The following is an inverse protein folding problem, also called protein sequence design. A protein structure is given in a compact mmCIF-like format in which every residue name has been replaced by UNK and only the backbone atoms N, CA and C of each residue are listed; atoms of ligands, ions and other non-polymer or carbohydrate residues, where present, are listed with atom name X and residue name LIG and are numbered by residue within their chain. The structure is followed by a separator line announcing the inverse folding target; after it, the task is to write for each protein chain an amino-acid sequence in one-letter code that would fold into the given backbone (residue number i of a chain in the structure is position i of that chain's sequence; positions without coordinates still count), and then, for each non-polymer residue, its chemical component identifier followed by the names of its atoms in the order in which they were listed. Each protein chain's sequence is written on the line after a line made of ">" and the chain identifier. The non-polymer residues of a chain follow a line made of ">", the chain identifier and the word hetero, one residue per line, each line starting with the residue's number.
data_IF_905495786193
#
_entry.id   IF_905495786193
#
_cell.length_a   1.000
_cell.length_b   1.000
_cell.length_c   1.000
_cell.angle_alpha   90.00
_cell.angle_beta   90.00
_cell.angle_gamma   90.00
#
_symmetry.space_group_name_H-M   'P 1'
#
loop_
_entity.id
_entity.type
_entity.pdbx_description
1 polymer ?
#
# COMPACT_ATOMS: atom_id res chain seq x y z
N UNK A 1 20.20 -18.96 -8.96
CA UNK A 1 19.80 -17.87 -9.57
C UNK A 1 19.71 -16.93 -8.29
N UNK A 2 20.40 -16.03 -7.48
CA UNK A 2 19.97 -15.36 -6.75
C UNK A 2 18.74 -14.28 -7.29
N UNK A 3 17.54 -13.95 -6.58
CA UNK A 3 17.01 -13.47 -7.23
C UNK A 3 16.54 -12.08 -5.73
N UNK A 4 16.60 -10.82 -5.65
CA UNK A 4 16.04 -10.12 -5.05
C UNK A 4 14.35 -9.87 -4.81
N UNK A 5 14.24 -10.51 -3.64
CA UNK A 5 12.76 -10.85 -3.03
C UNK A 5 12.32 -9.37 -3.00
N UNK A 6 10.96 -8.93 -3.32
CA UNK A 6 10.63 -7.84 -3.03
C UNK A 6 8.99 -8.15 -1.83
N UNK A 7 8.07 -7.89 -2.12
CA UNK A 7 6.57 -8.60 -1.83
C UNK A 7 6.39 -9.80 -2.11
N UNK A 8 6.33 -10.81 -1.31
CA UNK A 8 6.31 -12.08 -2.01
C UNK A 8 5.24 -12.96 -0.94
N UNK A 9 3.96 -13.39 -1.37
CA UNK A 9 3.43 -14.45 -0.50
C UNK A 9 3.26 -15.55 -1.70
N UNK A 10 3.01 -17.10 -0.42
CA UNK A 10 2.98 -18.11 -1.24
C UNK A 10 1.79 -19.40 -0.84
N UNK A 11 1.03 -19.55 -1.37
CA UNK A 11 -0.29 -19.99 -0.76
C UNK A 11 -1.40 -19.52 -0.07
N UNK A 12 -1.20 -17.92 -0.03
CA UNK A 12 -1.75 -16.90 0.62
C UNK A 12 -3.71 -16.40 0.07
N UNK A 13 -3.97 -16.15 1.12
CA UNK A 13 -5.61 -16.25 0.57
C UNK A 13 -6.15 -14.63 1.58
N UNK A 14 -6.97 -13.41 0.68
CA UNK A 14 -7.68 -12.50 0.77
C UNK A 14 -6.09 -11.68 1.30
N UNK A 15 -5.20 -11.34 0.39
CA UNK A 15 -4.60 -9.95 0.63
C UNK A 15 -5.43 -9.18 -0.11
N UNK A 16 -4.32 -7.74 0.60
CA UNK A 16 -4.38 -6.73 -0.20
C UNK A 16 -2.85 -6.11 0.22
N UNK A 17 -2.53 -6.31 -1.22
CA UNK A 17 -1.41 -5.44 -1.37
C UNK A 17 -1.74 -3.77 -2.22
N UNK A 18 -1.94 -2.82 -1.60
CA UNK A 18 -2.15 -1.76 -1.93
C UNK A 18 -1.49 -0.60 -1.91
N UNK A 19 -0.96 0.16 -2.94
CA UNK A 19 -0.36 1.57 -2.66
C UNK A 19 0.93 1.21 -2.10
N UNK A 20 1.52 0.24 -2.74
CA UNK A 20 3.26 0.16 -2.52
C UNK A 20 4.45 0.41 -3.26
N UNK A 21 5.32 0.97 -2.99
CA UNK A 21 6.16 1.35 -3.98
C UNK A 21 7.37 -0.11 -3.74
N UNK A 22 7.59 -0.80 -4.99
CA UNK A 22 8.72 -1.73 -4.63
C UNK A 22 9.85 -2.12 -5.84
N UNK A 23 10.60 -1.54 -5.82
CA UNK A 23 11.56 -1.22 -6.55
C UNK A 23 13.24 -1.39 -5.68
N UNK A 24 14.13 -1.35 -6.93
CA UNK A 24 15.54 -1.68 -6.60
C UNK A 24 16.01 -0.54 -6.85
N UNK A 25 16.80 0.00 -5.51
CA UNK A 25 17.55 1.32 -5.21
C UNK A 25 19.16 1.28 -5.73
N UNK A 26 19.79 -0.30 -5.86
CA UNK A 26 20.40 -0.31 -7.10
C UNK A 26 20.42 -1.22 -8.41
N UNK A 27 19.66 -0.68 -9.42
CA UNK A 27 19.48 -1.52 -10.51
C UNK A 27 20.13 -1.93 -11.59
N UNK A 28 21.77 -1.00 -11.69
CA UNK A 28 22.92 -1.93 -11.98
C UNK A 28 23.49 -2.89 -11.26
N UNK A 29 23.39 -3.14 -10.10
CA UNK A 29 23.97 -3.77 -9.56
C UNK A 29 23.10 -5.02 -8.95
N UNK A 30 23.31 -6.20 -9.90
CA UNK A 30 23.23 -7.62 -9.25
C UNK A 30 21.70 -8.51 -10.22
N UNK A 31 21.34 -9.26 -9.62
CA UNK A 31 20.11 -10.15 -9.97
C UNK A 31 18.64 -9.78 -10.82
N UNK A 32 18.10 -9.87 -11.07
CA UNK A 32 16.72 -9.58 -11.94
C UNK A 32 15.92 -8.82 -10.32
N UNK A 33 15.26 -7.89 -11.12
CA UNK A 33 14.37 -6.79 -10.06
C UNK A 33 13.48 -7.48 -9.01
N UNK A 34 13.29 -6.87 -7.83
CA UNK A 34 12.61 -7.18 -7.02
C UNK A 34 10.77 -7.56 -7.22
N UNK A 35 10.35 -8.02 -6.65
CA UNK A 35 8.33 -8.27 -7.36
C UNK A 35 7.73 -8.33 -6.33
N UNK A 36 6.76 -7.66 -7.42
CA UNK A 36 5.40 -8.19 -5.88
C UNK A 36 4.97 -9.77 -6.60
N UNK A 37 5.21 -10.42 -5.82
CA UNK A 37 4.39 -11.82 -6.52
C UNK A 37 3.37 -12.83 -5.36
N UNK A 38 2.57 -12.87 -5.84
CA UNK A 38 1.94 -13.83 -5.14
C UNK A 38 1.33 -15.15 -6.06
N UNK A 39 1.94 -16.61 -5.51
CA UNK A 39 1.85 -17.84 -6.06
C UNK A 39 1.06 -18.79 -5.42
N UNK A 40 1.23 -19.66 -5.75
CA UNK A 40 1.09 -21.07 -4.97
C UNK A 40 2.15 -21.53 -4.00
N UNK A 41 1.90 -21.86 -3.38
CA UNK A 41 2.28 -22.58 -1.90
C UNK A 41 3.44 -23.76 -2.70
N UNK A 42 4.71 -24.26 -2.64
CA UNK A 42 5.47 -25.12 -3.18
C UNK A 42 4.67 -26.63 -3.24
N UNK A 43 4.08 -26.80 -1.81
CA UNK A 43 3.21 -27.97 -1.43
C UNK A 43 1.91 -28.28 -2.46
N UNK A 44 1.59 -26.94 -3.52
CA UNK A 44 0.06 -26.68 -4.29
C UNK A 44 -1.11 -26.28 -3.50
N UNK A 45 -0.53 -25.69 -2.51
CA UNK A 45 -1.81 -24.83 -2.13
C UNK A 45 -2.00 -23.64 -2.67
N UNK A 46 -3.31 -23.40 -3.47
CA UNK A 46 -3.21 -22.15 -4.03
C UNK A 46 -3.41 -20.54 -3.37
N UNK A 47 -2.27 -19.70 -4.13
CA UNK A 47 -3.27 -18.46 -3.37
C UNK A 47 -4.76 -17.67 -4.06
N UNK A 48 -5.16 -16.92 -3.50
CA UNK A 48 -6.62 -16.74 -4.20
C UNK A 48 -7.26 -15.58 -3.26
N UNK A 49 -8.15 -14.90 -3.83
CA UNK A 49 -8.67 -13.44 -3.47
C UNK A 49 -7.97 -12.50 -3.16
N UNK A 50 -7.25 -12.53 -3.74
CA UNK A 50 -6.34 -10.81 -3.63
C UNK A 50 -6.46 -10.15 -4.17
N UNK A 51 -6.03 -8.76 -4.07
CA UNK A 51 -6.41 -7.83 -4.52
C UNK A 51 -4.85 -6.60 -4.40
N UNK A 52 -3.96 -6.44 -6.02
CA UNK A 52 -2.63 -5.76 -6.12
C UNK A 52 -3.19 -4.70 -6.84
N UNK A 53 -3.58 -3.57 -6.31
CA UNK A 53 -3.88 -2.11 -6.61
C UNK A 53 -3.00 -1.10 -6.47
N UNK A 54 -2.77 -0.38 -7.59
CA UNK A 54 -1.91 1.21 -7.26
C UNK A 54 -0.64 0.83 -6.79
N UNK A 55 0.12 -0.09 -7.21
CA UNK A 55 1.67 -0.65 -6.65
C UNK A 55 2.26 0.17 -7.75
N UNK A 56 3.36 0.42 -7.38
CA UNK A 56 4.42 1.16 -8.28
C UNK A 56 5.92 0.16 -7.88
N UNK A 57 5.80 -0.83 -9.39
CA UNK A 57 6.95 -1.70 -8.95
C UNK A 57 7.72 -2.40 -10.40
N UNK A 58 8.93 -2.61 -10.00
CA UNK A 58 10.23 -3.08 -11.72
C UNK A 58 9.16 -4.67 -11.76
N UNK A 59 8.21 -5.23 -11.13
CA UNK A 59 8.11 -6.42 -11.43
C UNK A 59 6.52 -7.09 -10.55
N UNK A 60 5.68 -7.51 -11.62
CA UNK A 60 4.43 -7.73 -10.95
C UNK A 60 4.00 -8.82 -11.03
N UNK A 61 3.94 -9.86 -10.17
CA UNK A 61 3.21 -11.49 -10.88
C UNK A 61 2.27 -12.31 -10.26
N UNK A 62 1.72 -12.33 -10.20
CA UNK A 62 0.23 -12.45 -9.37
C UNK A 62 -0.83 -13.91 -9.92
N UNK A 63 -1.23 -14.97 -9.31
CA UNK A 63 -2.14 -16.29 -9.69
C UNK A 63 -3.08 -15.65 -10.39
N UNK A 64 -3.98 -16.41 -10.75
CA UNK A 64 -5.81 -16.12 -11.31
C UNK A 64 -6.72 -15.78 -10.59
N UNK A 65 -6.49 -16.00 -9.12
CA UNK A 65 -7.83 -15.54 -8.32
C UNK A 65 -6.99 -14.40 -7.38
N UNK A 66 -6.44 -13.52 -8.38
CA UNK A 66 -5.85 -12.28 -8.09
C UNK A 66 -6.36 -10.99 -9.24
N UNK A 67 -7.35 -10.23 -8.24
CA UNK A 67 -7.55 -8.96 -9.04
C UNK A 67 -6.18 -7.59 -9.13
N UNK A 68 -5.27 -7.50 -10.43
CA UNK A 68 -4.86 -6.91 -10.49
C UNK A 68 -4.74 -5.35 -11.68
N UNK A 69 -5.07 -4.48 -10.81
CA UNK A 69 -5.52 -3.36 -11.71
C UNK A 69 -4.60 -2.16 -11.21
N UNK A 70 -5.00 -0.94 -12.02
CA UNK A 70 -4.46 0.58 -11.37
C UNK A 70 -2.91 0.31 -10.86
N UNK A 71 -1.88 -1.00 -11.63
CA UNK A 71 -0.27 -0.82 -11.00
C UNK A 71 0.25 -0.37 -12.47
N UNK A 72 1.61 0.59 -12.01
CA UNK A 72 2.37 0.71 -13.32
C UNK A 72 3.62 0.15 -12.80
N UNK A 73 4.52 -0.65 -13.88
CA UNK A 73 5.84 -1.17 -13.91
C UNK A 73 6.70 0.23 -14.16
N UNK A 74 7.97 0.29 -13.27
CA UNK A 74 8.84 1.57 -13.26
C UNK A 74 9.67 0.70 -14.05
N UNK A 75 10.04 1.24 -15.03
CA UNK A 75 10.71 1.70 -16.34
C UNK A 75 12.07 2.47 -16.09
N UNK A 76 11.58 3.51 -15.88
CA UNK A 76 12.63 4.71 -15.25
C UNK A 76 12.45 5.45 -13.80
N UNK A 77 13.40 5.10 -13.14
CA UNK A 77 13.16 5.26 -11.38
C UNK A 77 13.21 7.08 -11.99
N UNK A 78 14.03 7.56 -12.94
CA UNK A 78 14.31 8.99 -12.67
C UNK A 78 13.91 9.83 -13.40
N UNK A 79 12.47 9.37 -13.89
CA UNK A 79 11.21 9.85 -14.56
C UNK A 79 10.12 10.46 -13.30
N UNK A 80 10.65 8.82 -12.86
CA UNK A 80 9.17 8.96 -11.70
C UNK A 80 10.00 9.84 -10.06
N UNK A 81 11.18 9.84 -9.40
CA UNK A 81 11.12 10.02 -8.47
C UNK A 81 11.83 11.03 -8.24
N UNK A 82 11.87 11.78 -6.81
CA UNK A 82 12.94 12.93 -6.88
C UNK A 82 14.53 12.38 -6.51
N UNK A 83 14.82 11.51 -5.68
CA UNK A 83 16.14 11.03 -5.58
C UNK A 83 16.56 9.79 -4.48
N UNK A 84 16.16 8.72 -5.99
CA UNK A 84 16.27 7.23 -5.38
C UNK A 84 17.58 7.15 -4.47
N UNK A 85 19.01 7.75 -4.95
CA UNK A 85 19.86 7.33 -4.32
C UNK A 85 19.84 7.41 -3.12
N UNK A 86 19.24 8.31 -2.71
CA UNK A 86 19.30 9.51 -1.06
C UNK A 86 17.64 8.05 -0.75
N UNK A 87 16.87 7.65 -1.16
CA UNK A 87 15.47 7.03 -0.76
C UNK A 87 14.98 7.83 -0.61
N UNK A 88 14.88 8.99 -1.15
CA UNK A 88 13.65 10.25 -1.81
C UNK A 88 12.57 9.18 -2.84
N UNK A 89 11.72 8.51 -2.28
CA UNK A 89 11.14 8.08 -3.41
C UNK A 89 9.31 8.84 -3.60
N UNK A 90 9.75 9.90 -3.12
CA UNK A 90 8.69 11.17 -3.37
C UNK A 90 8.33 11.14 -5.34
N UNK A 91 7.15 11.46 -5.53
CA UNK A 91 6.66 11.86 -7.16
C UNK A 91 7.45 12.90 -7.68
N UNK A 92 8.20 12.67 -9.03
CA UNK A 92 8.24 14.14 -9.31
C UNK A 92 6.98 14.93 -10.49
N UNK A 93 6.59 16.18 -10.19
CA UNK A 93 5.72 16.25 -10.70
C UNK A 93 5.26 16.16 -12.11
N UNK A 94 6.69 15.53 -13.45
CA UNK A 94 6.40 14.85 -14.18
C UNK A 94 5.97 13.69 -14.22
N UNK A 95 6.09 12.76 -13.28
CA UNK A 95 5.32 11.43 -13.17
C UNK A 95 3.92 11.03 -13.35
N UNK A 96 3.62 11.50 -14.63
CA UNK A 96 2.08 11.85 -14.73
C UNK A 96 1.79 10.57 -15.00
N UNK A 97 2.10 9.44 -15.47
CA UNK A 97 1.83 7.97 -15.63
C UNK A 97 1.59 6.98 -13.97
N UNK A 98 1.99 8.21 -12.54
CA UNK A 98 1.93 7.74 -11.44
C UNK A 98 0.70 8.53 -11.00
N UNK A 99 0.76 10.42 -11.22
CA UNK A 99 -0.15 11.12 -10.35
C UNK A 99 -1.47 11.12 -10.81
N UNK A 100 -2.30 11.03 -10.38
CA UNK A 100 -3.53 11.14 -10.50
C UNK A 100 -4.86 9.91 -11.51
N UNK A 101 -3.75 8.51 -11.40
CA UNK A 101 -4.37 8.04 -11.97
C UNK A 101 -4.57 6.48 -11.18
N UNK A 102 -4.50 6.37 -9.94
CA UNK A 102 -5.18 5.51 -9.48
C UNK A 102 -6.44 5.28 -9.13
N UNK A 103 -7.03 4.21 -7.88
CA UNK A 103 -8.17 3.98 -7.92
C UNK A 103 -8.29 4.35 -6.12
N UNK A 104 -9.32 4.88 -5.75
CA UNK A 104 -9.74 5.01 -4.51
C UNK A 104 -9.90 3.81 -3.71
N UNK A 105 -10.42 3.19 -3.98
CA UNK A 105 -10.67 1.35 -3.73
C UNK A 105 -9.50 1.30 -3.21
N UNK A 106 -10.01 0.88 -1.80
CA UNK A 106 -9.12 -0.24 -0.98
C UNK A 106 -7.86 0.37 -0.21
N UNK A 107 -7.59 1.74 -0.75
CA UNK A 107 -6.47 2.83 -1.11
C UNK A 107 -6.26 3.00 0.84
N UNK A 108 -5.12 3.59 1.37
CA UNK A 108 -5.88 3.77 2.62
C UNK A 108 -5.52 5.55 3.08
N UNK A 109 -6.06 5.77 3.45
CA UNK A 109 -6.72 7.12 4.12
C UNK A 109 -5.29 8.43 3.42
N UNK A 110 -4.31 7.68 3.94
CA UNK A 110 -3.09 8.86 4.21
C UNK A 110 -1.92 8.30 3.90
N UNK A 111 -1.23 8.53 3.20
CA UNK A 111 0.45 7.81 2.42
C UNK A 111 1.23 7.89 3.42
N UNK A 112 2.32 7.47 3.10
CA UNK A 112 3.53 7.56 4.30
C UNK A 112 3.80 8.28 5.20
N UNK A 113 3.88 9.74 4.60
CA UNK A 113 3.88 11.26 5.01
C UNK A 113 3.01 11.62 5.37
N UNK A 114 1.88 11.03 6.03
CA UNK A 114 0.57 11.04 6.08
C UNK A 114 -0.18 12.52 5.98
N UNK A 115 0.10 12.47 4.35
CA UNK A 115 -0.86 13.70 3.29
C UNK A 115 -2.08 12.64 3.69
N UNK A 116 -3.30 13.60 3.01
CA UNK A 116 -4.13 12.40 3.33
C UNK A 116 -4.84 12.43 1.27
N UNK A 117 -5.05 11.30 0.97
CA UNK A 117 -5.21 10.59 -0.62
C UNK A 117 -6.87 10.83 -0.88
N UNK A 118 -6.97 11.69 -2.05
CA UNK A 118 -6.25 12.42 -2.74
C UNK A 118 -5.67 13.32 -2.54
N UNK A 119 -4.70 13.81 -2.99
CA UNK A 119 -4.42 15.45 -3.20
C UNK A 119 -4.86 16.01 -4.31
N UNK A 120 -5.04 15.43 -5.58
CA UNK A 120 -5.59 15.91 -7.03
C UNK A 120 -7.01 14.88 -7.28
N UNK A 121 -7.22 14.84 -8.95
CA UNK A 121 -8.40 13.94 -9.45
C UNK A 121 -8.64 12.35 -8.72
N UNK A 122 -7.50 11.59 -8.42
CA UNK A 122 -7.42 10.25 -7.95
C UNK A 122 -6.31 10.32 -6.90
N UNK A 123 -6.04 8.68 -6.53
CA UNK A 123 -5.19 8.93 -5.47
C UNK A 123 -4.20 8.18 -6.42
N UNK A 124 -2.54 9.03 -6.25
CA UNK A 124 -1.65 8.17 -6.78
C UNK A 124 -0.81 6.95 -6.44
N UNK A 125 -0.20 6.36 -7.51
CA UNK A 125 0.28 5.13 -7.73
C UNK A 125 1.65 5.06 -6.31
N UNK A 126 1.87 3.60 -6.00
CA UNK A 126 2.60 3.46 -4.90
C UNK A 126 2.57 4.40 -3.45
N UNK A 127 3.68 4.37 -2.50
CA UNK A 127 3.65 4.56 -1.04
C UNK A 127 3.27 6.46 -0.78
N UNK A 128 3.60 7.03 -1.79
CA UNK A 128 3.83 8.88 -1.69
C UNK A 128 2.15 9.20 -2.32
N UNK A 129 1.91 10.19 -2.22
CA UNK A 129 0.51 10.83 -2.62
C UNK A 129 1.57 12.35 -3.04
N UNK A 130 1.53 12.87 -4.71
CA UNK A 130 2.23 13.46 -4.94
C UNK A 130 1.37 14.93 -4.35
N UNK A 131 2.16 16.00 -4.23
CA UNK A 131 1.10 17.62 -3.57
C UNK A 131 2.48 18.78 -4.05
N UNK A 132 1.67 19.47 -4.55
CA UNK A 132 2.17 21.30 -4.31
C UNK A 132 3.02 21.77 -3.49
N UNK A 133 3.11 20.96 -2.38
CA UNK A 133 3.77 21.73 -0.81
C UNK A 133 2.41 22.38 -0.12
N UNK A 134 1.08 22.59 -0.68
CA UNK A 134 0.05 23.11 0.24
C UNK A 134 -0.47 21.69 1.13
N UNK A 135 -0.59 20.60 0.71
CA UNK A 135 -1.12 19.97 1.72
C UNK A 135 0.10 19.42 2.85
N UNK A 136 -0.16 19.46 3.90
CA UNK A 136 0.07 19.39 5.25
C UNK A 136 -0.13 17.87 5.74
N UNK A 137 0.75 16.89 6.23
CA UNK A 137 0.99 15.90 7.27
C UNK A 137 -0.03 16.22 8.60
N UNK A 138 -1.20 15.18 8.43
CA UNK A 138 -2.03 14.81 9.62
C UNK A 138 -1.46 14.69 10.81
N UNK A 139 -1.22 15.18 11.94
CA UNK A 139 -1.06 14.87 13.48
C UNK A 139 -1.60 13.94 13.41
N UNK A 140 -1.05 12.33 13.94
CA UNK A 140 -1.14 10.93 14.43
C UNK A 140 -1.47 11.07 15.96
N UNK A 141 -2.58 10.60 16.79
CA UNK A 141 -3.02 9.45 17.41
C UNK A 141 -2.90 8.14 16.71
N UNK A 142 -2.47 7.12 18.06
CA UNK A 142 -1.52 6.47 18.01
C UNK A 142 -1.25 5.28 16.67
N UNK A 143 0.18 5.55 16.29
CA UNK A 143 0.68 5.03 15.30
C UNK A 143 0.97 3.56 15.78
N UNK A 144 0.98 2.21 14.97
CA UNK A 144 1.36 0.84 15.45
C UNK A 144 2.93 1.71 15.30
N UNK A 145 3.89 0.52 16.01
CA UNK A 145 5.14 0.80 16.88
C UNK A 145 5.88 1.49 15.53
N UNK A 146 6.26 2.46 15.60
CA UNK A 146 7.56 2.94 15.01
C UNK A 146 8.69 2.18 15.37
N UNK A 147 9.52 2.35 14.83
CA UNK A 147 11.09 1.66 14.99
C UNK A 147 11.50 3.40 15.49
N UNK A 148 11.84 3.25 16.59
CA UNK A 148 12.94 4.04 17.43
C UNK A 148 14.23 3.92 16.85
N UNK A 149 14.55 4.34 15.50
CA UNK A 149 16.42 4.68 15.33
C UNK A 149 16.48 5.66 15.67
N UNK A 150 16.57 6.29 16.83
CA UNK A 150 16.96 6.85 17.66
C UNK A 150 18.41 6.51 17.66
N UNK A 151 19.50 7.77 17.64
CA UNK A 151 20.70 7.84 17.03
C UNK A 151 21.00 7.90 18.47
N UNK A 152 22.19 7.42 19.00
CA UNK A 152 22.69 6.99 20.50
C UNK A 152 23.43 8.34 21.08
N UNK A 153 23.11 9.40 21.41
CA UNK A 153 23.58 9.79 22.00
C UNK A 153 24.34 9.59 23.52
N UNK A 154 25.56 8.57 22.80
CA UNK A 154 26.73 8.60 24.18
C UNK A 154 26.60 10.10 25.07
N UNK A 155 26.34 9.56 26.50
CA UNK A 155 26.37 10.65 27.74
C UNK A 155 26.55 9.27 28.61
N UNK A 156 27.47 8.74 29.59
CA UNK A 156 27.58 9.01 30.41
C UNK A 156 27.65 8.07 31.55
N UNK A 157 27.97 7.25 31.46
CA UNK A 157 28.31 6.02 32.56
C UNK A 157 28.48 6.28 34.10
N UNK A 158 28.04 6.01 35.05
CA UNK A 158 27.75 6.16 36.05
C UNK A 158 27.07 5.03 37.29
N UNK A 159 27.94 4.27 37.66
CA UNK A 159 27.36 2.62 38.61
C UNK A 159 26.51 3.44 39.77
N UNK A 160 25.46 2.71 40.07
CA UNK A 160 24.92 2.74 41.65
C UNK A 160 24.06 1.24 41.25
N UNK A 161 24.09 0.44 42.45
CA UNK A 161 23.86 -0.81 42.51
C UNK A 161 22.35 -0.84 43.16
N UNK A 162 21.66 -2.37 43.14
CA UNK A 162 20.35 -2.65 43.10
C UNK A 162 19.78 -2.92 44.41
N UNK A 163 18.26 -3.08 44.00
CA UNK A 163 17.46 -3.99 45.25
C UNK A 163 17.27 -5.27 45.03
N UNK A 164 17.65 -6.22 45.69
CA UNK A 164 17.26 -7.62 45.88
C UNK A 164 16.31 -7.67 46.14
N UNK A 165 15.77 -9.15 45.76
CA UNK A 165 14.70 -10.11 46.18
C UNK A 165 13.54 -9.95 45.90
N UNK A 166 12.40 -10.93 45.07
CA UNK A 166 12.64 -12.39 45.51
C UNK A 166 11.30 -12.79 45.89
N UNK A 167 10.10 -12.89 44.72
CA UNK A 167 8.89 -13.78 45.26
C UNK A 167 7.73 -13.56 44.30
N UNK A 168 8.12 -15.08 43.38
CA UNK A 168 7.36 -15.91 43.10
C UNK A 168 5.88 -16.21 43.85
N UNK A 169 4.81 -16.55 43.45
CA UNK A 169 3.42 -17.17 43.66
C UNK A 169 2.38 -16.68 42.72
N UNK A 170 2.22 -17.54 41.67
CA UNK A 170 1.24 -18.22 40.99
C UNK A 170 0.44 -18.83 42.18
N UNK A 171 -1.38 -18.32 42.24
CA UNK A 171 -1.96 -19.19 43.20
C UNK A 171 -3.60 -18.90 42.25
N UNK A 172 -3.99 -19.78 41.43
CA UNK A 172 -5.45 -20.06 41.04
C UNK A 172 -6.53 -20.18 42.19
N UNK A 173 -7.82 -19.87 41.32
CA UNK A 173 -8.82 -20.42 41.82
C UNK A 173 -9.72 -19.12 42.32
N UNK A 174 -11.06 -19.18 41.82
CA UNK A 174 -11.69 -18.15 42.21
C UNK A 174 -12.90 -17.79 41.31
N UNK A 175 -13.94 -19.02 41.15
CA UNK A 175 -15.41 -18.03 40.70
C UNK A 175 -16.56 -18.21 41.47
N UNK A 176 -17.05 -17.11 41.30
CA UNK A 176 -18.43 -16.95 42.16
C UNK A 176 -19.08 -15.57 41.19
N UNK A 177 -20.58 -15.68 40.74
CA UNK A 177 -20.79 -14.65 40.02
C UNK A 177 -21.80 -13.90 40.77
N UNK A 178 -22.55 -13.10 40.05
CA UNK A 178 -23.65 -12.51 40.45
C UNK A 178 -24.22 -10.99 40.40
N UNK A 179 -24.56 -10.39 38.97
CA UNK A 179 -26.25 -9.96 39.38
C UNK A 179 -25.89 -8.32 39.53
N UNK A 180 -26.73 -7.91 38.40
CA UNK A 180 -27.56 -6.11 38.80
C UNK A 180 -26.41 -4.97 37.91
N UNK A 181 -26.97 -4.65 36.96
CA UNK A 181 -28.24 -4.16 36.36
C UNK A 181 -28.48 -3.09 36.78
N UNK A 182 -27.74 -1.81 36.22
CA UNK A 182 -29.05 -0.60 35.62
C UNK A 182 -28.06 0.55 34.72
N UNK A 183 -29.28 1.14 33.74
CA UNK A 183 -29.64 1.83 33.14
C UNK A 183 -28.88 3.11 32.89
N UNK A 184 -28.37 3.53 31.90
CA UNK A 184 -27.98 5.23 32.12
C UNK A 184 -27.72 5.74 29.95
N UNK A 185 -29.02 5.73 29.25
CA UNK A 185 -28.73 6.72 28.26
C UNK A 185 -28.68 8.10 28.89
N UNK A 186 -27.74 8.34 27.29
CA UNK A 186 -26.82 9.33 27.13
C UNK A 186 -26.85 9.55 25.48
N UNK A 187 -27.47 10.41 25.23
CA UNK A 187 -27.91 10.56 23.68
C UNK A 187 -27.86 11.74 23.10
N UNK A 188 -27.07 12.47 22.54
CA UNK A 188 -26.84 13.48 21.45
C UNK A 188 -25.90 13.42 20.10
N UNK A 189 -26.25 13.32 19.08
CA UNK A 189 -27.14 14.01 18.24
C UNK A 189 -26.52 14.50 17.01
N UNK A 190 -27.90 13.10 16.02
CA UNK A 190 -27.67 13.31 14.68
C UNK A 190 -28.13 14.79 13.87
N UNK A 191 -27.99 16.05 13.71
CA UNK A 191 -28.70 16.45 12.69
C UNK A 191 -29.34 16.15 11.46
N UNK A 192 -30.97 15.88 11.22
CA UNK A 192 -31.64 15.92 9.72
C UNK A 192 -31.52 17.28 9.54
N UNK A 193 -31.20 16.86 7.77
CA UNK A 193 -31.46 18.40 7.37
C UNK A 193 -32.42 17.11 6.10
N UNK A 194 -33.61 17.48 6.32
CA UNK A 194 -34.46 17.02 4.81
C UNK A 194 -34.65 18.37 4.15
N UNK A 195 -35.38 18.68 2.61
CA UNK A 195 -35.72 17.25 1.87
C UNK A 195 -36.08 18.04 0.31
N UNK A 196 -36.50 17.34 -0.13
CA UNK A 196 -37.38 17.56 -1.60
C UNK A 196 -36.21 17.91 -2.64
N UNK A 197 -36.51 16.70 -3.72
CA UNK A 197 -37.55 16.49 -4.43
C UNK A 197 -37.62 16.99 -5.81
N UNK A 198 -37.39 16.08 -6.84
CA UNK A 198 -37.64 16.61 -8.59
C UNK A 198 -37.36 15.40 -9.65
N UNK A 199 -38.14 14.92 -9.52
CA UNK A 199 -37.87 13.55 -11.20
C UNK A 199 -37.46 14.34 -12.17
N UNK A 200 -36.75 13.98 -13.23
CA UNK A 200 -36.56 13.83 -14.80
C UNK A 200 -35.01 13.34 -15.24
N UNK A 201 -35.55 12.22 -16.64
CA UNK A 201 -34.54 12.31 -17.28
C UNK A 201 -33.55 11.55 -17.60
N UNK A 202 -33.57 10.17 -18.37
CA UNK A 202 -33.28 9.61 -19.22
C UNK A 202 -31.85 10.11 -19.59
N UNK A 203 -30.37 9.99 -19.75
CA UNK A 203 -29.85 9.75 -20.69
C UNK A 203 -28.71 8.43 -20.57
N UNK A 204 -29.29 7.13 -21.63
CA UNK A 204 -28.72 6.02 -21.94
C UNK A 204 -27.27 6.52 -23.23
N UNK A 205 -26.39 6.59 -22.59
CA UNK A 205 -24.91 6.62 -23.61
C UNK A 205 -23.53 5.97 -22.85
N UNK A 206 -23.05 5.03 -23.39
CA UNK A 206 -23.04 4.92 -25.04
C UNK A 206 -21.37 4.27 -24.77
N UNK A 207 -21.21 3.24 -24.69
CA UNK A 207 -20.25 1.96 -24.20
C UNK A 207 -19.37 2.45 -25.20
N UNK A 208 -18.16 2.70 -25.11
CA UNK A 208 -16.95 3.36 -26.05
C UNK A 208 -16.05 2.48 -25.61
N UNK A 209 -15.83 1.12 -26.77
CA UNK A 209 -14.82 0.31 -26.67
C UNK A 209 -13.76 0.77 -27.80
N UNK A 210 -12.62 1.08 -27.50
CA UNK A 210 -11.75 1.52 -28.25
C UNK A 210 -10.81 0.26 -28.73
N UNK A 211 -11.37 -0.22 -29.35
CA UNK A 211 -10.42 -1.40 -30.22
C UNK A 211 -9.57 -1.40 -31.00
N UNK A 212 -8.12 -1.15 -30.51
CA UNK A 212 -6.90 -0.95 -30.65
C UNK A 212 -6.29 -1.87 -31.71
N UNK A 213 -6.59 -1.51 -33.00
CA UNK A 213 -6.17 -2.68 -34.16
C UNK A 213 -4.85 -2.65 -33.73
N UNK A 214 -3.99 -3.88 -33.40
CA UNK A 214 -2.69 -4.16 -33.53
C UNK A 214 -2.18 -4.20 -35.05
N UNK A 215 -1.62 -3.72 -35.66
CA UNK A 215 -0.89 -4.06 -36.84
C UNK A 215 0.41 -4.54 -36.75
N UNK A 216 0.34 -6.32 -36.81
CA UNK A 216 1.20 -7.00 -37.32
C UNK A 216 2.16 -6.69 -38.29
N UNK A 217 3.24 -6.07 -38.95
CA UNK A 217 3.97 -6.08 -39.82
C UNK A 217 4.98 -7.41 -39.83
N UNK A 218 4.86 -8.46 -40.56
CA UNK A 218 5.41 -9.63 -40.51
C UNK A 218 7.25 -9.48 -40.92
N UNK A 219 8.33 -10.38 -40.26
CA UNK A 219 9.13 -10.90 -40.23
C UNK A 219 9.64 -10.83 -42.45
N UNK A 220 10.32 -10.49 -42.66
CA UNK A 220 10.97 -10.74 -44.10
C UNK A 220 12.08 -11.23 -43.76
N UNK A 221 11.72 -13.01 -44.38
CA UNK A 221 12.74 -14.23 -44.65
C UNK A 221 13.66 -13.31 -46.33
N UNK A 222 14.65 -13.32 -46.24
CA UNK A 222 15.56 -13.07 -47.75
C UNK A 222 16.68 -14.57 -47.36
N UNK A 223 16.46 -14.86 -48.83
CA UNK A 223 17.18 -16.62 -48.48
C UNK A 223 18.63 -16.29 -48.89
N UNK A 224 19.50 -17.39 -48.47
CA UNK A 224 20.97 -17.16 -49.12
C UNK A 224 21.52 -16.89 -50.61
N UNK A 225 22.30 -16.25 -50.80
CA UNK A 225 23.48 -16.46 -51.83
C UNK A 225 24.48 -17.32 -51.48
#
# INVERSE_FOLDING_TARGET
>A
MDHRHGITFLGAHNLRLVNNTVLDNRPDDGPKPPWIRIDDHKAKTPSARSLVRNNLSTSIQVGAETTEDHNLLIDDLAALFEDVANHDLHLRPTATDAIDVGSSEAAPAFDLDRIPRPQGAATDLGAYEWHDGSASPVDGGPTGPALDGGAPTDAGRADAAPPTDGGSASMDGGLDGGGGGESSEGGCSATRVGGGGSMGQLALAGLLVVLLFSRFSAVGRRRRR
#
